data_IF_976702367100
#
_entry.id   IF_976702367100
#
_cell.length_a   1.000
_cell.length_b   1.000
_cell.length_c   1.000
_cell.angle_alpha   90.00
_cell.angle_beta   90.00
_cell.angle_gamma   90.00
#
_symmetry.space_group_name_H-M   'P 1'
#
loop_
_entity.id
_entity.type
_entity.pdbx_description
1 polymer ?
#
# COMPACT_ATOMS: atom_id res chain seq x y z
N UNK A 1 10.46 19.04 16.97
CA UNK A 1 9.20 18.24 17.45
C UNK A 1 9.62 16.50 17.37
N UNK A 2 8.26 15.82 18.13
CA UNK A 2 8.07 14.27 17.87
C UNK A 2 8.43 13.67 16.58
N UNK A 3 9.58 12.54 16.50
CA UNK A 3 10.02 11.68 15.40
C UNK A 3 8.46 11.21 14.85
N UNK A 4 7.90 10.38 16.16
CA UNK A 4 6.30 9.90 15.72
C UNK A 4 5.50 10.92 14.90
N UNK A 5 5.23 12.01 15.68
CA UNK A 5 4.00 13.04 15.28
C UNK A 5 4.82 13.07 13.77
N UNK A 6 5.90 13.48 13.34
CA UNK A 6 6.59 14.27 11.99
C UNK A 6 6.06 12.93 11.43
N UNK A 7 6.43 11.73 11.32
CA UNK A 7 5.72 10.27 10.32
C UNK A 7 4.43 10.37 10.24
N UNK A 8 3.12 10.45 11.47
CA UNK A 8 2.21 10.25 10.89
C UNK A 8 2.11 11.54 10.47
N UNK A 9 2.38 13.04 10.69
CA UNK A 9 2.18 14.44 10.01
C UNK A 9 2.11 13.96 8.33
N UNK A 10 3.61 13.18 7.86
CA UNK A 10 3.73 13.04 6.79
C UNK A 10 2.68 11.83 6.00
N UNK A 11 2.31 11.23 6.30
CA UNK A 11 1.42 9.79 6.37
C UNK A 11 0.18 10.64 6.05
N UNK A 12 -0.40 11.74 6.45
CA UNK A 12 -1.73 12.36 6.24
C UNK A 12 -1.30 13.34 5.44
N UNK A 13 -0.48 13.80 4.60
CA UNK A 13 -0.04 14.60 3.69
C UNK A 13 -0.08 13.53 2.62
N UNK A 14 0.51 12.68 2.49
CA UNK A 14 0.48 11.18 1.27
C UNK A 14 -0.80 10.91 0.97
N UNK A 15 -1.68 10.49 2.07
CA UNK A 15 -3.31 10.20 2.62
C UNK A 15 -4.01 11.43 0.92
N UNK A 16 -3.73 12.65 1.80
CA UNK A 16 -4.28 14.20 1.18
C UNK A 16 -4.22 13.88 -0.54
N UNK A 17 -2.60 13.83 -0.41
CA UNK A 17 -2.57 13.80 -2.26
C UNK A 17 -2.53 12.58 -2.90
N UNK A 18 -2.87 11.93 -2.51
CA UNK A 18 -3.68 10.41 -3.21
C UNK A 18 -5.16 10.87 -3.11
N UNK A 19 -5.68 11.34 -1.94
CA UNK A 19 -7.22 11.41 -2.20
C UNK A 19 -7.54 12.69 -3.51
N UNK A 20 -6.73 13.64 -3.66
CA UNK A 20 -6.39 15.16 -4.81
C UNK A 20 -6.27 13.95 -5.77
N UNK A 21 -5.04 13.50 -6.00
CA UNK A 21 -4.77 12.94 -7.88
C UNK A 21 -5.72 11.82 -7.99
N UNK A 22 -7.01 10.86 -7.07
CA UNK A 22 -8.14 9.82 -7.31
C UNK A 22 -9.20 10.87 -8.22
N UNK A 23 -9.47 11.60 -6.97
CA UNK A 23 -10.61 11.98 -7.52
C UNK A 23 -10.36 13.36 -8.93
N UNK A 24 -9.31 13.67 -9.13
CA UNK A 24 -9.02 14.81 -10.11
C UNK A 24 -9.61 15.54 -10.09
N UNK A 25 -10.10 16.71 -8.94
CA UNK A 25 -10.37 17.87 -8.87
C UNK A 25 -11.92 17.97 -8.08
N UNK A 26 -12.51 16.42 -8.10
CA UNK A 26 -13.93 16.20 -7.65
C UNK A 26 -13.76 15.97 -6.09
N UNK A 27 -14.42 16.85 -5.61
CA UNK A 27 -14.65 17.00 -3.75
C UNK A 27 -13.60 18.10 -3.09
N UNK A 28 -13.55 18.84 -4.10
CA UNK A 28 -12.31 19.82 -3.90
C UNK A 28 -12.54 20.11 -2.34
N UNK A 29 -13.67 20.98 -2.07
CA UNK A 29 -13.80 21.63 -0.76
C UNK A 29 -13.29 20.35 0.65
N UNK A 30 -13.73 18.80 0.37
CA UNK A 30 -13.10 17.69 1.21
C UNK A 30 -11.84 17.96 1.27
N UNK A 31 -10.95 17.83 0.34
CA UNK A 31 -9.39 18.16 0.00
C UNK A 31 -9.03 19.44 1.11
N UNK A 32 -9.39 20.85 0.58
CA UNK A 32 -9.00 21.91 0.97
C UNK A 32 -9.83 21.97 2.60
N UNK A 33 -10.55 21.68 2.75
CA UNK A 33 -10.48 21.29 4.75
C UNK A 33 -10.14 20.43 5.42
N UNK A 34 -9.10 19.26 4.98
CA UNK A 34 -8.45 18.37 5.00
C UNK A 34 -6.90 18.89 4.94
N UNK A 35 -6.58 19.68 4.05
CA UNK A 35 -5.20 20.38 3.85
C UNK A 35 -5.40 21.45 5.33
N UNK A 36 -6.25 22.04 5.35
CA UNK A 36 -6.70 23.24 6.20
C UNK A 36 -6.35 23.06 7.83
N UNK A 37 -7.42 21.68 8.16
CA UNK A 37 -7.07 21.30 9.22
C UNK A 37 -5.83 20.93 9.65
N UNK A 38 -5.06 19.99 8.71
CA UNK A 38 -3.82 19.17 9.07
C UNK A 38 -2.32 20.72 8.63
N UNK A 39 -2.63 21.40 7.92
CA UNK A 39 -1.54 22.66 7.65
C UNK A 39 -1.68 23.69 9.36
N UNK A 40 -2.89 23.74 9.77
CA UNK A 40 -3.32 24.87 10.95
C UNK A 40 -2.96 23.64 12.21
N UNK A 41 -2.43 22.60 12.20
CA UNK A 41 -2.38 21.71 13.28
C UNK A 41 -1.26 21.57 13.08
N UNK A 42 -0.46 21.25 12.12
CA UNK A 42 1.45 21.34 12.04
C UNK A 42 1.95 22.63 11.96
N UNK A 43 1.18 23.66 12.04
CA UNK A 43 1.87 25.79 12.77
C UNK A 43 1.82 25.36 14.05
N UNK A 44 0.44 24.81 14.46
CA UNK A 44 0.77 24.98 16.13
C UNK A 44 1.70 24.17 17.07
N UNK A 45 1.82 22.69 16.21
CA UNK A 45 2.62 22.16 16.84
C UNK A 45 4.06 22.52 16.58
N UNK A 46 4.53 23.08 15.47
CA UNK A 46 5.75 23.98 15.40
C UNK A 46 5.89 25.24 16.49
N UNK A 47 5.08 25.82 16.58
CA UNK A 47 5.03 26.61 17.44
C UNK A 47 5.32 26.47 18.82
N UNK A 48 4.67 25.12 19.15
CA UNK A 48 4.59 24.65 20.63
C UNK A 48 3.38 25.10 21.72
N UNK A 49 2.31 25.45 20.54
CA UNK A 49 1.09 26.06 21.25
C UNK A 49 -0.36 24.97 21.18
N UNK A 50 0.57 23.39 21.42
CA UNK A 50 -0.54 22.51 21.77
C UNK A 50 -0.55 21.45 22.86
N UNK A 51 -1.14 21.56 23.82
CA UNK A 51 -1.01 21.14 25.36
C UNK A 51 -0.81 19.54 25.08
N UNK A 52 -1.79 18.91 24.11
CA UNK A 52 -1.42 17.31 23.77
C UNK A 52 -1.59 17.62 22.27
N UNK A 53 -0.63 17.44 21.45
CA UNK A 53 -0.12 16.77 20.14
C UNK A 53 -1.07 15.71 19.51
N UNK A 54 -0.83 14.53 20.70
CA UNK A 54 -1.23 13.49 20.07
C UNK A 54 -3.02 13.33 20.34
N UNK A 55 -3.67 13.72 20.84
CA UNK A 55 -4.64 13.88 21.06
C UNK A 55 -5.41 14.69 20.39
N UNK A 56 -4.71 16.00 20.03
CA UNK A 56 -5.25 16.56 18.53
C UNK A 56 -5.12 16.17 17.58
N UNK A 57 -3.98 15.50 16.83
CA UNK A 57 -3.37 14.68 16.05
C UNK A 57 -4.42 13.47 15.66
N UNK A 58 -4.94 12.75 16.81
CA UNK A 58 -5.94 12.10 16.47
C UNK A 58 -7.31 11.88 15.79
N UNK A 59 -7.13 13.32 16.31
CA UNK A 59 -8.73 14.18 16.40
C UNK A 59 -8.87 14.64 14.41
N UNK A 60 -7.53 15.09 14.12
CA UNK A 60 -7.42 15.16 12.60
C UNK A 60 -7.28 13.85 12.23
N UNK A 61 -7.04 12.78 12.10
CA UNK A 61 -6.54 11.43 12.08
C UNK A 61 -8.27 10.95 11.98
N UNK A 62 -9.20 10.97 12.57
CA UNK A 62 -10.59 10.44 12.60
C UNK A 62 -11.11 11.44 11.51
N UNK A 63 -10.92 12.82 11.48
CA UNK A 63 -11.17 13.74 10.45
C UNK A 63 -10.97 12.86 9.05
N UNK A 64 -9.72 12.77 8.65
CA UNK A 64 -9.86 12.39 7.30
C UNK A 64 -10.14 10.79 7.03
N UNK A 65 -10.26 10.24 8.29
CA UNK A 65 -11.08 8.77 7.77
C UNK A 65 -12.26 8.72 7.96
N UNK A 66 -13.03 9.66 8.39
CA UNK A 66 -14.90 10.20 8.05
C UNK A 66 -15.06 10.37 6.49
N UNK A 67 -13.39 11.30 6.11
CA UNK A 67 -14.04 12.04 4.86
C UNK A 67 -13.20 10.90 3.82
N UNK A 68 -12.35 9.70 4.27
CA UNK A 68 -12.21 8.71 3.21
C UNK A 68 -13.29 8.24 3.45
N UNK A 69 -13.99 7.56 4.02
CA UNK A 69 -15.41 6.49 3.92
C UNK A 69 -16.62 7.16 3.94
N UNK A 70 -16.73 8.75 3.69
CA UNK A 70 -17.58 9.31 2.87
C UNK A 70 -17.46 9.28 1.39
N UNK A 71 -16.32 8.97 0.99
CA UNK A 71 -15.60 9.48 -0.39
C UNK A 71 -15.57 8.12 -0.95
N UNK A 72 -15.44 6.91 -0.20
CA UNK A 72 -15.47 5.74 -0.84
C UNK A 72 -16.86 5.06 -1.53
N UNK A 73 -18.09 6.00 -0.96
CA UNK A 73 -19.35 6.09 -1.46
C UNK A 73 -19.53 6.45 -2.86
N UNK A 74 -18.80 7.23 -3.21
CA UNK A 74 -18.55 8.23 -4.13
C UNK A 74 -17.90 7.92 -5.20
N UNK A 75 -17.13 6.39 -5.14
CA UNK A 75 -15.93 6.18 -6.34
C UNK A 75 -16.86 5.47 -7.62
N UNK A 76 -16.35 5.98 -8.53
CA UNK A 76 -16.77 5.91 -10.09
C UNK A 76 -16.17 4.99 -10.47
N UNK A 77 -16.68 4.11 -12.10
CA UNK A 77 -15.91 3.19 -12.45
C UNK A 77 -14.49 4.04 -13.05
N UNK A 78 -14.18 4.82 -13.30
CA UNK A 78 -12.96 5.39 -13.90
C UNK A 78 -12.26 6.08 -12.78
N UNK A 79 -12.52 6.52 -11.49
CA UNK A 79 -11.71 6.36 -10.31
C UNK A 79 -10.97 5.24 -9.44
N UNK A 80 -12.05 4.23 -9.99
CA UNK A 80 -11.53 2.90 -9.48
C UNK A 80 -10.03 2.59 -10.54
N UNK A 81 -10.00 2.82 -12.00
CA UNK A 81 -9.19 2.63 -12.73
C UNK A 81 -7.47 3.64 -12.79
N UNK A 82 -8.14 4.75 -12.03
CA UNK A 82 -6.90 5.68 -11.81
C UNK A 82 -6.58 5.02 -10.23
N UNK A 83 -7.19 4.40 -9.83
CA UNK A 83 -6.56 3.65 -7.99
C UNK A 83 -5.62 3.03 -8.76
N UNK A 84 -6.45 1.92 -9.37
CA UNK A 84 -4.91 0.92 -10.04
C UNK A 84 -3.83 1.14 -10.57
N UNK A 85 -3.70 2.43 -11.56
CA UNK A 85 -3.12 2.73 -12.19
C UNK A 85 -2.41 3.87 -11.47
N UNK A 86 -2.43 4.16 -10.14
CA UNK A 86 -1.87 5.32 -9.09
C UNK A 86 -0.14 4.38 -9.23
N UNK A 87 0.89 5.12 -8.98
CA UNK A 87 2.02 4.76 -8.69
C UNK A 87 1.97 4.44 -7.14
N UNK A 88 1.93 4.82 -6.41
CA UNK A 88 1.66 4.16 -4.57
C UNK A 88 0.93 3.46 -4.68
N UNK A 89 0.11 2.29 -5.74
CA UNK A 89 -1.00 1.34 -5.17
C UNK A 89 -0.24 0.38 -4.65
N UNK A 90 -0.46 -0.33 -3.66
CA UNK A 90 -0.72 -1.45 -3.39
C UNK A 90 0.25 -2.67 -4.23
N UNK A 91 1.20 -2.95 -4.16
CA UNK A 91 2.30 -4.04 -5.37
C UNK A 91 1.99 -5.61 -4.33
N UNK A 92 2.43 -6.87 -5.35
CA UNK A 92 2.45 -7.84 -4.54
C UNK A 92 3.52 -7.88 -3.58
N UNK A 93 4.91 -6.78 -3.46
CA UNK A 93 5.67 -6.98 -2.61
C UNK A 93 5.59 -6.14 -1.21
N UNK A 94 4.78 -5.11 -0.89
CA UNK A 94 4.05 -4.45 -0.15
C UNK A 94 3.14 -5.77 0.80
N UNK A 95 2.41 -6.45 0.04
CA UNK A 95 2.25 -7.99 0.09
C UNK A 95 2.69 -9.06 1.34
N UNK A 96 3.99 -8.81 0.23
CA UNK A 96 4.87 -9.87 1.09
C UNK A 96 5.09 -9.05 2.41
N UNK A 97 5.55 -8.46 2.41
CA UNK A 97 6.53 -7.40 3.43
C UNK A 97 5.58 -6.86 4.57
N UNK A 98 4.42 -7.17 4.35
CA UNK A 98 3.35 -6.51 5.57
C UNK A 98 2.15 -7.71 5.83
N UNK A 99 2.17 -8.99 5.08
CA UNK A 99 0.76 -10.00 5.75
C UNK A 99 2.28 -10.80 5.56
N UNK A 100 3.27 -11.22 5.42
CA UNK A 100 3.96 -12.37 5.40
C UNK A 100 5.19 -12.26 6.88
N UNK A 101 5.14 -13.15 7.71
CA UNK A 101 6.09 -13.11 8.74
C UNK A 101 7.92 -12.70 8.37
N UNK A 102 7.75 -13.56 7.18
CA UNK A 102 9.19 -13.53 6.05
C UNK A 102 8.66 -14.40 4.87
N UNK A 103 9.62 -13.90 4.15
CA UNK A 103 9.99 -14.62 2.38
C UNK A 103 11.31 -15.03 1.84
N UNK A 104 11.34 -15.55 1.06
CA UNK A 104 12.37 -15.41 -0.09
C UNK A 104 11.88 -15.86 -1.52
N UNK A 105 12.30 -14.60 -1.97
CA UNK A 105 11.96 -14.85 -3.81
C UNK A 105 12.68 -16.35 -4.25
N UNK A 106 11.84 -16.93 -4.92
CA UNK A 106 12.38 -17.67 -5.54
C UNK A 106 12.00 -17.85 -6.99
N UNK A 107 12.84 -18.44 -7.77
CA UNK A 107 13.07 -18.17 -9.88
C UNK A 107 13.73 -18.45 -10.46
N UNK A 108 14.16 -17.38 -11.06
CA UNK A 108 15.48 -16.99 -12.18
C UNK A 108 16.26 -16.75 -11.77
N UNK A 109 17.57 -17.03 -11.94
CA UNK A 109 18.56 -16.18 -11.61
C UNK A 109 19.29 -15.38 -13.21
N UNK A 110 19.20 -15.49 -14.04
CA UNK A 110 19.78 -15.49 -15.32
C UNK A 110 18.59 -14.62 -16.56
N UNK A 111 18.89 -14.03 -17.35
CA UNK A 111 17.93 -13.47 -17.84
C UNK A 111 16.31 -14.37 -18.97
N UNK A 112 17.07 -15.53 -19.08
CA UNK A 112 15.84 -16.37 -19.78
C UNK A 112 14.51 -17.12 -18.55
N UNK A 113 15.25 -17.09 -17.03
CA UNK A 113 14.61 -17.27 -16.25
C UNK A 113 14.02 -16.46 -15.08
N UNK A 114 14.31 -15.11 -15.49
CA UNK A 114 13.73 -14.23 -14.61
C UNK A 114 12.91 -13.27 -15.63
N UNK A 115 11.88 -13.05 -14.72
CA UNK A 115 10.79 -12.00 -15.10
C UNK A 115 10.49 -11.01 -14.32
N UNK A 116 10.93 -9.90 -14.74
CA UNK A 116 10.13 -8.90 -13.48
C UNK A 116 8.74 -8.58 -13.42
N UNK A 117 8.27 -8.87 -13.86
CA UNK A 117 6.63 -8.69 -13.77
C UNK A 117 6.13 -10.07 -13.34
N UNK A 118 6.67 -11.12 -12.89
CA UNK A 118 6.27 -12.55 -11.98
C UNK A 118 6.81 -12.44 -10.78
N UNK A 119 6.50 -12.37 -9.57
CA UNK A 119 7.15 -12.46 -8.65
C UNK A 119 6.76 -13.61 -7.89
N UNK A 120 7.79 -14.68 -7.94
CA UNK A 120 7.63 -15.91 -6.89
C UNK A 120 7.77 -15.95 -5.89
N UNK A 121 7.48 -16.28 -4.85
CA UNK A 121 8.50 -16.51 -3.39
C UNK A 121 7.83 -17.63 -2.25
N UNK A 122 8.39 -18.48 -1.50
CA UNK A 122 8.22 -19.18 -0.62
C UNK A 122 8.00 -17.73 0.90
N UNK A 123 6.96 -17.46 1.53
CA UNK A 123 6.42 -16.98 2.31
C UNK A 123 6.40 -17.74 3.57
N UNK A 124 6.12 -17.68 5.13
CA UNK A 124 5.78 -18.53 6.39
C UNK A 124 4.08 -16.93 6.37
N UNK A 125 3.26 -17.73 6.67
CA UNK A 125 2.34 -16.94 7.52
C UNK A 125 2.16 -17.28 9.10
N UNK A 126 1.82 -16.62 10.09
CA UNK A 126 1.60 -16.98 10.93
C UNK A 126 -0.23 -16.22 11.19
N UNK A 127 -1.36 -17.52 11.21
CA UNK A 127 -2.58 -17.03 11.52
C UNK A 127 -3.30 -17.24 12.76
N UNK A 128 -3.98 -16.66 13.47
CA UNK A 128 -4.48 -16.66 14.68
C UNK A 128 -5.96 -17.01 14.45
N UNK A 129 -6.47 -18.63 15.55
CA UNK A 129 -8.02 -18.41 15.14
C UNK A 129 -7.92 -18.87 16.19
N UNK A 130 -8.87 -17.87 17.23
CA UNK A 130 -9.66 -17.92 18.35
C UNK A 130 -8.17 -17.87 19.44
N UNK A 131 -7.93 -18.95 20.28
CA UNK A 131 -6.43 -19.64 21.26
C UNK A 131 -5.77 -20.09 20.40
N UNK A 132 -5.90 -20.73 19.13
CA UNK A 132 -4.66 -21.49 18.25
C UNK A 132 -4.11 -20.73 17.55
N UNK A 133 -2.59 -20.66 17.40
CA UNK A 133 -1.77 -20.42 16.51
C UNK A 133 -0.87 -21.45 15.32
N UNK A 134 -1.15 -20.72 13.85
CA UNK A 134 -1.05 -21.92 12.69
C UNK A 134 0.14 -20.85 12.32
N UNK A 135 1.39 -21.45 11.88
CA UNK A 135 2.37 -21.09 11.34
C UNK A 135 2.16 -21.96 9.81
N UNK A 136 2.33 -21.55 8.65
CA UNK A 136 1.93 -22.57 7.62
C UNK A 136 3.37 -21.70 6.45
N UNK A 137 3.44 -22.58 5.89
CA UNK A 137 4.79 -22.25 4.80
C UNK A 137 3.87 -22.12 3.72
N UNK A 138 4.02 -21.41 2.44
CA UNK A 138 3.02 -20.90 1.44
C UNK A 138 3.91 -20.81 0.09
N UNK A 139 3.29 -21.28 -1.27
CA UNK A 139 4.16 -20.23 -1.96
C UNK A 139 3.48 -19.03 -3.06
N UNK A 140 3.61 -18.22 -2.56
CA UNK A 140 3.40 -16.63 -3.69
C UNK A 140 3.33 -16.20 -4.70
N UNK A 141 2.63 -16.70 -5.43
CA UNK A 141 3.22 -16.12 -6.98
C UNK A 141 1.67 -15.67 -7.46
N UNK A 142 2.45 -14.42 -7.76
CA UNK A 142 1.58 -13.03 -8.53
C UNK A 142 2.43 -12.10 -9.59
N UNK A 143 1.90 -11.05 -10.28
CA UNK A 143 2.11 -9.95 -11.34
C UNK A 143 2.65 -9.06 -10.63
N UNK A 144 3.69 -8.42 -10.52
CA UNK A 144 4.64 -7.18 -10.34
C UNK A 144 4.23 -6.30 -11.10
N UNK A 145 4.09 -5.11 -10.79
CA UNK A 145 3.82 -3.75 -11.74
C UNK A 145 5.28 -2.64 -10.91
N UNK A 146 5.11 -2.96 -9.98
CA UNK A 146 6.35 -2.41 -8.88
C UNK A 146 5.78 -0.66 -8.90
N UNK A 147 6.58 -0.32 -8.29
CA UNK A 147 6.38 1.57 -7.61
C UNK A 147 6.99 2.85 -8.84
N UNK A 148 6.24 3.45 -8.80
CA UNK A 148 6.23 4.46 -9.09
C UNK A 148 6.93 4.13 -10.79
N UNK A 149 8.77 4.74 -11.10
CA UNK A 149 8.88 4.27 -12.51
C UNK A 149 9.97 3.26 -12.74
N UNK A 150 9.51 2.17 -11.26
CA UNK A 150 10.15 0.83 -11.35
C UNK A 150 9.82 0.37 -12.79
N UNK A 151 10.82 0.05 -13.53
CA UNK A 151 10.42 -0.78 -14.62
C UNK A 151 10.13 -2.86 -14.33
N UNK A 152 8.86 -2.74 -14.96
CA UNK A 152 7.60 -4.37 -14.39
C UNK A 152 7.78 -4.71 -15.98
N UNK A 153 7.74 -4.13 -16.76
CA UNK A 153 7.18 -4.74 -18.10
C UNK A 153 6.43 -4.34 -18.65
N UNK A 154 5.51 -3.16 -17.52
CA UNK A 154 4.08 -2.91 -17.62
C UNK A 154 2.88 -3.92 -16.67
N UNK A 155 4.12 -5.01 -15.96
CA UNK A 155 3.21 -5.97 -15.68
C UNK A 155 2.76 -6.96 -16.21
N UNK A 156 3.43 -6.92 -17.58
CA UNK A 156 2.73 -8.01 -18.59
C UNK A 156 3.77 -9.21 -18.37
N UNK A 157 3.57 -10.11 -17.62
CA UNK A 157 4.58 -11.44 -17.79
C UNK A 157 4.94 -11.71 -19.44
N UNK A 158 6.13 -12.51 -19.07
CA UNK A 158 6.75 -12.95 -20.02
C UNK A 158 6.31 -14.48 -20.38
N UNK A 159 6.46 -15.47 -21.66
CA UNK A 159 6.29 -16.83 -21.67
C UNK A 159 6.75 -17.48 -20.56
N UNK A 160 8.19 -17.29 -19.94
CA UNK A 160 8.94 -17.84 -19.28
C UNK A 160 8.60 -17.51 -17.83
N UNK A 161 8.23 -16.48 -17.34
CA UNK A 161 7.56 -16.12 -15.84
C UNK A 161 6.29 -17.37 -15.93
N UNK A 162 5.76 -17.35 -16.67
CA UNK A 162 3.98 -18.11 -16.95
C UNK A 162 4.92 -19.60 -16.67
N UNK A 163 5.83 -20.60 -17.44
CA UNK A 163 6.54 -21.50 -17.15
C UNK A 163 6.69 -21.88 -15.63
N UNK A 164 7.92 -20.77 -15.28
CA UNK A 164 7.87 -20.91 -13.57
C UNK A 164 6.93 -20.80 -12.54
N UNK A 165 5.77 -19.97 -12.91
CA UNK A 165 4.98 -19.69 -12.12
C UNK A 165 4.13 -21.61 -12.32
N UNK A 166 3.82 -22.05 -13.30
CA UNK A 166 3.41 -23.09 -13.20
C UNK A 166 4.00 -24.59 -12.47
N UNK A 167 5.27 -24.31 -12.64
CA UNK A 167 6.65 -24.98 -12.25
C UNK A 167 6.44 -25.15 -10.32
N UNK A 168 6.51 -23.69 -9.91
CA UNK A 168 6.31 -23.53 -8.50
C UNK A 168 4.74 -23.83 -7.98
N UNK A 169 3.66 -23.81 -8.86
CA UNK A 169 2.36 -24.22 -8.43
C UNK A 169 2.46 -26.10 -8.58
N UNK A 170 3.26 -26.64 -8.87
CA UNK A 170 3.54 -27.93 -9.06
C UNK A 170 4.39 -28.07 -7.28
N UNK A 171 5.36 -27.55 -7.30
CA UNK A 171 6.11 -27.67 -6.29
C UNK A 171 5.41 -27.19 -4.74
N UNK A 172 4.89 -26.38 -4.54
CA UNK A 172 3.39 -26.18 -3.70
C UNK A 172 2.67 -27.43 -3.38
N UNK A 173 2.22 -28.42 -4.56
CA UNK A 173 1.11 -29.03 -3.76
C UNK A 173 1.96 -30.47 -3.46
N UNK A 174 3.34 -30.96 -3.16
CA UNK A 174 4.08 -31.89 -2.87
C UNK A 174 4.33 -31.15 -1.56
#
# INVERSE_FOLDING_TARGET
MDNNIEKRIQSLRDRLNYLVEIFAGKHKDNADLLEEKLTAFTARVRSGTVEDPYAELATVEDLFNYVERRLEGSITPMDKVRIVRHSQRICLRDILENVYDNFTEVGGQDEHSLDPSMLIARAVITRRRGKKVYTQSVMVIGQEKGHGAEFRNGGSVKPWGNAKAQQYMRVAET
#
